data_IF_177689241898
#
_entry.id   IF_177689241898
#
_cell.length_a   1.000
_cell.length_b   1.000
_cell.length_c   1.000
_cell.angle_alpha   90.00
_cell.angle_beta   90.00
_cell.angle_gamma   90.00
#
_symmetry.space_group_name_H-M   'P 1'
#
loop_
_entity.id
_entity.type
_entity.pdbx_description
1 polymer ?
#
# COMPACT_ATOMS: atom_id res chain seq x y z
N UNK A 1 0.05 -12.09 4.21
CA UNK A 1 0.09 -11.00 3.34
C UNK A 1 -0.77 -10.93 2.00
N UNK A 2 -1.48 -9.85 1.85
CA UNK A 2 -2.64 -9.41 1.04
C UNK A 2 -2.32 -8.27 0.11
N UNK A 3 -2.75 -8.47 -1.35
CA UNK A 3 -2.29 -6.69 -2.24
C UNK A 3 -3.93 -6.57 -2.62
N UNK A 4 -4.48 -5.73 -2.08
CA UNK A 4 -5.50 -5.32 -2.86
C UNK A 4 -4.59 -3.98 -3.73
N UNK A 5 -5.79 -3.51 -5.23
CA UNK A 5 -5.41 -2.70 -5.96
C UNK A 5 -6.75 -1.60 -6.12
N UNK A 6 -6.80 -0.52 -6.76
CA UNK A 6 -7.99 0.79 -7.44
C UNK A 6 -7.57 1.35 -7.98
N UNK A 7 -7.90 0.72 -9.26
CA UNK A 7 -7.84 1.05 -10.50
C UNK A 7 -8.61 2.43 -10.83
N UNK A 8 -9.33 3.13 -9.84
CA UNK A 8 -9.84 4.30 -9.84
C UNK A 8 -9.21 5.73 -9.63
N UNK A 9 -8.22 5.02 -8.63
CA UNK A 9 -7.89 5.87 -7.91
C UNK A 9 -5.60 5.44 -8.27
N UNK A 10 -5.84 4.68 -8.99
CA UNK A 10 -4.43 3.79 -9.28
C UNK A 10 -3.37 3.93 -7.99
N UNK A 11 -4.19 2.80 -6.82
CA UNK A 11 -3.23 3.18 -5.85
C UNK A 11 -3.50 1.27 -5.29
N UNK A 12 -2.83 0.51 -4.71
CA UNK A 12 -2.53 -0.73 -4.15
C UNK A 12 -1.89 -0.65 -2.24
N UNK A 13 -2.42 -1.59 -1.84
CA UNK A 13 -2.16 -1.69 -0.48
C UNK A 13 -1.56 -3.55 -0.64
N UNK A 14 -0.30 -3.09 0.04
CA UNK A 14 0.34 -4.49 0.26
C UNK A 14 -0.28 -4.52 2.26
N UNK A 15 -1.14 -5.61 2.53
CA UNK A 15 -1.00 -5.81 3.63
C UNK A 15 -0.36 -6.84 4.31
N UNK A 16 0.64 -6.58 5.61
CA UNK A 16 1.38 -7.62 6.37
C UNK A 16 0.37 -8.30 6.94
N UNK A 17 -0.97 -8.06 7.69
CA UNK A 17 -1.91 -8.43 8.31
C UNK A 17 -3.00 -8.93 7.51
N UNK A 18 -3.67 -9.86 8.10
CA UNK A 18 -5.03 -10.65 7.21
C UNK A 18 -5.60 -9.68 7.04
N UNK A 19 -6.45 -8.37 7.86
CA UNK A 19 -7.44 -6.90 7.31
C UNK A 19 -6.37 -5.95 8.64
N UNK A 20 -6.74 -5.27 8.06
CA UNK A 20 -6.58 -3.59 9.27
C UNK A 20 -8.03 -3.12 9.50
N UNK A 21 -8.60 -3.19 10.65
CA UNK A 21 -9.64 -2.65 11.07
C UNK A 21 -9.53 -0.99 11.16
N UNK A 22 -10.88 -0.09 11.41
CA UNK A 22 -10.80 1.09 11.12
C UNK A 22 -10.46 1.37 12.44
N UNK A 23 -9.34 2.21 12.23
CA UNK A 23 -8.56 3.65 12.63
C UNK A 23 -7.55 2.65 13.53
N UNK A 24 -7.22 1.06 12.77
CA UNK A 24 -5.74 0.81 13.29
C UNK A 24 -4.27 1.12 12.85
N UNK A 25 -4.54 1.84 11.87
CA UNK A 25 -3.16 2.78 11.44
C UNK A 25 -3.19 4.15 12.15
N UNK A 26 -2.51 4.36 12.89
CA UNK A 26 -2.59 5.37 13.45
C UNK A 26 -0.81 6.23 13.16
N UNK A 27 0.08 6.08 12.42
CA UNK A 27 1.21 6.55 12.27
C UNK A 27 1.65 6.35 11.22
N UNK A 28 1.51 7.38 10.38
CA UNK A 28 1.77 6.96 8.62
C UNK A 28 3.15 7.62 8.36
N UNK A 29 4.27 6.73 7.58
CA UNK A 29 5.65 7.74 7.08
C UNK A 29 5.72 7.20 5.91
N UNK A 30 5.87 8.46 5.29
CA UNK A 30 6.01 8.71 3.70
C UNK A 30 7.50 8.00 3.30
N UNK A 31 7.57 7.10 2.86
CA UNK A 31 9.31 7.02 1.93
C UNK A 31 9.86 8.37 1.04
N UNK A 32 11.23 8.83 1.60
CA UNK A 32 11.32 9.97 0.74
C UNK A 32 11.10 9.73 -0.58
N UNK A 33 10.76 10.96 -1.70
CA UNK A 33 11.29 10.53 -3.10
C UNK A 33 12.58 10.59 -3.34
N UNK A 34 12.49 9.58 -4.43
CA UNK A 34 13.67 9.07 -5.34
C UNK A 34 13.75 9.31 -7.09
N UNK A 35 14.22 9.81 -7.71
CA UNK A 35 14.19 10.04 -8.92
C UNK A 35 14.52 8.84 -9.77
N UNK A 36 14.81 7.97 -9.24
CA UNK A 36 14.98 6.17 -10.39
C UNK A 36 14.19 5.32 -9.41
N UNK A 37 12.85 5.73 -8.76
CA UNK A 37 11.86 5.02 -7.72
C UNK A 37 10.29 6.21 -8.32
N UNK A 38 9.71 4.95 -9.16
CA UNK A 38 8.66 5.51 -9.84
C UNK A 38 7.62 5.35 -8.51
N UNK A 39 6.56 5.95 -8.15
CA UNK A 39 5.25 5.75 -7.06
C UNK A 39 5.89 6.47 -5.68
N UNK A 40 4.74 6.50 -5.31
CA UNK A 40 4.70 6.72 -3.51
C UNK A 40 4.49 6.16 -2.60
N UNK A 41 5.17 5.83 -1.72
CA UNK A 41 4.86 4.70 -0.70
C UNK A 41 4.61 5.17 1.08
N UNK A 42 3.94 4.94 1.20
CA UNK A 42 3.30 5.03 2.72
C UNK A 42 3.06 4.10 3.68
N UNK A 43 3.98 3.70 4.76
CA UNK A 43 4.37 2.72 5.41
C UNK A 43 3.01 3.06 6.79
N UNK A 44 2.28 2.20 6.87
CA UNK A 44 0.90 2.72 8.17
C UNK A 44 1.55 1.00 9.28
N UNK A 45 1.33 1.87 10.76
CA UNK A 45 1.79 1.57 11.63
C UNK A 45 0.95 1.45 12.75
N UNK A 46 0.86 0.48 13.54
CA UNK A 46 -0.71 0.82 14.64
C UNK A 46 -0.06 1.53 15.65
N UNK A 47 -0.45 1.98 17.01
CA UNK A 47 -0.25 3.08 17.91
C UNK A 47 0.80 2.74 18.98
N UNK A 48 0.98 1.75 18.66
CA UNK A 48 2.84 1.20 19.32
C UNK A 48 3.37 0.92 18.48
N UNK A 49 3.64 1.29 16.94
CA UNK A 49 4.29 1.31 16.02
C UNK A 49 4.71 0.09 15.65
N UNK A 50 3.79 -0.97 15.55
CA UNK A 50 3.86 -2.25 14.45
C UNK A 50 3.54 -1.88 13.01
N UNK A 51 4.33 -1.98 12.21
CA UNK A 51 3.81 -2.36 10.87
C UNK A 51 2.76 -3.25 10.32
N UNK A 52 1.76 -2.61 9.71
CA UNK A 52 0.58 -3.26 9.77
C UNK A 52 0.53 -3.62 7.74
N UNK A 53 1.31 -2.49 7.28
CA UNK A 53 1.41 -2.35 5.71
C UNK A 53 2.02 -1.01 5.05
N UNK A 54 1.36 -0.93 3.35
CA UNK A 54 2.00 -0.30 2.39
C UNK A 54 1.35 0.40 1.87
N UNK A 55 0.82 1.45 1.25
CA UNK A 55 -0.03 2.26 0.36
C UNK A 55 0.95 2.32 -0.47
N UNK A 56 0.52 2.22 -1.90
CA UNK A 56 1.68 2.56 -3.13
C UNK A 56 0.85 3.14 -3.85
N UNK A 57 0.83 4.67 -4.33
CA UNK A 57 0.17 5.60 -4.74
C UNK A 57 0.88 5.25 -6.65
N UNK A 58 0.49 5.74 -7.65
CA UNK A 58 0.52 5.40 -9.00
C UNK A 58 0.98 4.01 -8.82
N UNK A 59 -0.09 2.99 -8.43
CA UNK A 59 0.36 1.71 -8.62
C UNK A 59 0.59 1.16 -10.33
N UNK A 60 -0.18 1.38 -11.18
CA UNK A 60 0.33 0.90 -12.26
C UNK A 60 1.29 1.21 -13.08
N UNK A 61 2.24 2.50 -12.27
CA UNK A 61 3.23 2.73 -12.63
C UNK A 61 4.76 2.14 -12.28
N UNK A 62 4.14 1.69 -10.67
CA UNK A 62 4.90 1.45 -9.80
C UNK A 62 5.38 -0.01 -9.32
N UNK A 63 4.03 -1.02 -10.25
CA UNK A 63 4.15 -2.63 -9.92
C UNK A 63 4.34 -3.59 -11.13
N UNK A 64 4.62 -4.08 -11.38
CA UNK A 64 4.70 -4.86 -12.75
C UNK A 64 3.32 -5.38 -12.71
N UNK A 65 2.75 -5.41 -14.45
CA UNK A 65 1.20 -5.73 -14.30
C UNK A 65 0.57 -6.69 -14.04
N UNK A 66 1.56 -8.21 -14.18
CA UNK A 66 1.22 -9.33 -13.82
C UNK A 66 0.89 -9.59 -11.99
N UNK A 67 1.53 -8.62 -11.23
CA UNK A 67 1.25 -8.21 -9.91
C UNK A 67 -0.39 -7.04 -9.16
N UNK A 68 -0.35 -6.37 -9.65
CA UNK A 68 -1.86 -5.99 -10.11
C UNK A 68 -2.78 -6.98 -10.64
N UNK A 69 -2.77 -7.59 -11.64
CA UNK A 69 -3.35 -9.13 -12.35
C UNK A 69 -3.53 -9.91 -11.36
N UNK A 70 -2.76 -9.72 -10.12
CA UNK A 70 -3.16 -10.31 -8.59
C UNK A 70 -3.34 -10.37 -7.55
N UNK A 71 -3.87 -8.78 -7.62
CA UNK A 71 -4.56 -7.83 -6.56
C UNK A 71 -5.85 -8.60 -6.43
N UNK A 72 -6.50 -8.77 -5.22
CA UNK A 72 -7.71 -8.58 -4.85
C UNK A 72 -8.46 -6.88 -5.14
N UNK A 73 -9.37 -7.08 -6.26
CA UNK A 73 -10.09 -5.61 -5.98
C UNK A 73 -9.86 -5.11 -3.90
N UNK A 74 -9.80 -3.79 -4.06
CA UNK A 74 -9.84 -2.77 -2.97
C UNK A 74 -12.05 -3.17 -2.89
N UNK A 75 -12.08 -3.17 -1.29
CA UNK A 75 -13.49 -3.49 -1.08
C UNK A 75 -13.84 -2.49 -0.12
#
# INVERSE_FOLDING_TARGET
MRLTYDPEVDAAYMMLVDAIAPGQARHQVEVPHNDGIAGQFILDFTEEGKLLGLEILFASDTLPASVLAAAEPLQ
#
